data_IF_790943798584
#
_entry.id   IF_790943798584
#
_cell.length_a   1.000
_cell.length_b   1.000
_cell.length_c   1.000
_cell.angle_alpha   90.00
_cell.angle_beta   90.00
_cell.angle_gamma   90.00
#
_symmetry.space_group_name_H-M   'P 1'
#
loop_
_entity.id
_entity.type
_entity.pdbx_description
1 polymer ?
#
# COMPACT_ATOMS: atom_id res chain seq x y z
N UNK A 1 15.33 12.51 -6.91
CA UNK A 1 14.37 11.39 -8.02
C UNK A 1 14.56 12.56 -9.16
N UNK A 2 15.21 12.27 -10.56
CA UNK A 2 15.31 12.40 -11.71
C UNK A 2 14.11 11.69 -13.13
N UNK A 3 14.05 12.75 -13.45
CA UNK A 3 12.99 12.22 -14.55
C UNK A 3 13.61 12.49 -15.82
N UNK A 4 13.70 11.28 -16.99
CA UNK A 4 14.31 10.95 -18.22
C UNK A 4 13.07 10.40 -19.32
N UNK A 5 13.42 11.44 -20.48
CA UNK A 5 12.48 10.86 -21.63
C UNK A 5 13.07 9.65 -22.31
N UNK A 6 12.87 8.85 -22.89
CA UNK A 6 13.26 8.00 -23.46
C UNK A 6 14.23 7.76 -24.74
N UNK A 7 14.67 9.52 -24.53
CA UNK A 7 16.07 9.44 -25.16
C UNK A 7 17.48 9.47 -24.57
N UNK A 8 16.74 9.35 -22.84
CA UNK A 8 18.17 10.13 -22.37
C UNK A 8 17.97 11.48 -21.40
N UNK A 9 17.29 11.95 -22.15
CA UNK A 9 17.56 13.53 -21.70
C UNK A 9 16.46 13.65 -20.23
N UNK A 10 17.23 14.52 -19.55
CA UNK A 10 16.63 14.72 -17.94
C UNK A 10 15.67 16.23 -18.13
N UNK A 11 14.00 15.26 -17.32
CA UNK A 11 12.94 16.42 -17.61
C UNK A 11 12.84 17.48 -16.46
N UNK A 12 13.21 16.62 -15.43
CA UNK A 12 12.78 17.29 -14.36
C UNK A 12 13.49 16.00 -13.16
N UNK A 13 14.22 17.12 -12.03
CA UNK A 13 15.28 17.04 -10.78
C UNK A 13 14.12 17.28 -9.50
N UNK A 14 14.32 16.37 -8.33
CA UNK A 14 13.55 17.06 -7.30
C UNK A 14 14.27 16.57 -6.42
N UNK A 15 14.80 17.02 -5.27
CA UNK A 15 15.63 16.28 -4.24
C UNK A 15 14.43 16.32 -2.82
N UNK A 16 15.28 15.27 -1.85
CA UNK A 16 14.74 14.88 -1.11
C UNK A 16 15.48 14.55 -0.05
N UNK A 17 14.96 14.54 1.65
CA UNK A 17 16.68 14.25 2.51
C UNK A 17 16.15 13.51 3.40
N UNK A 18 15.13 12.33 2.79
CA UNK A 18 14.66 11.22 3.29
C UNK A 18 16.13 10.17 4.22
N UNK A 19 15.75 9.60 5.02
CA UNK A 19 16.97 9.12 5.60
C UNK A 19 17.55 7.51 4.79
N UNK A 20 15.88 6.82 4.55
CA UNK A 20 15.99 5.52 3.91
C UNK A 20 14.63 5.83 2.73
N UNK A 21 14.92 6.34 1.97
CA UNK A 21 14.17 6.16 1.09
C UNK A 21 13.23 5.41 0.08
N UNK A 22 12.09 4.84 -0.11
CA UNK A 22 11.68 3.97 -1.30
C UNK A 22 10.68 4.43 -1.95
N UNK A 23 10.59 4.04 -3.20
CA UNK A 23 10.09 4.10 -4.36
C UNK A 23 8.79 3.12 -4.31
N UNK A 24 7.82 3.77 -5.01
CA UNK A 24 6.64 3.10 -5.78
C UNK A 24 6.10 3.65 -7.34
N UNK A 25 5.31 3.30 -7.77
CA UNK A 25 5.19 3.53 -8.96
C UNK A 25 3.53 3.07 -9.46
N UNK A 26 2.80 3.90 -10.01
CA UNK A 26 1.45 3.79 -10.39
C UNK A 26 1.40 4.68 -11.62
N UNK A 27 0.88 4.49 -12.99
CA UNK A 27 1.26 4.72 -13.91
C UNK A 27 1.90 5.76 -13.73
N UNK A 28 1.64 6.56 -14.05
CA UNK A 28 2.23 8.23 -14.51
C UNK A 28 3.10 8.41 -12.82
N UNK A 29 2.45 8.67 -11.93
CA UNK A 29 2.94 8.87 -10.21
C UNK A 29 3.92 7.98 -9.64
N UNK A 30 4.84 8.59 -8.94
CA UNK A 30 5.46 8.33 -8.28
C UNK A 30 5.78 8.60 -6.64
N UNK A 31 5.54 7.46 -5.85
CA UNK A 31 5.76 7.87 -4.84
C UNK A 31 6.75 7.48 -3.86
N UNK A 32 7.25 8.64 -3.17
CA UNK A 32 8.29 8.66 -2.36
C UNK A 32 8.38 8.59 -1.46
N UNK A 33 8.79 8.12 -0.06
CA UNK A 33 8.75 7.80 1.40
C UNK A 33 9.83 7.55 2.44
N UNK A 34 10.04 7.98 3.70
CA UNK A 34 10.69 7.58 4.61
C UNK A 34 10.22 6.56 5.31
N UNK A 35 10.69 5.38 4.50
CA UNK A 35 10.59 4.22 5.58
C UNK A 35 11.43 4.62 7.24
N UNK A 36 10.38 4.15 7.95
CA UNK A 36 10.61 4.70 9.33
C UNK A 36 10.88 6.23 9.69
N UNK A 37 10.69 6.86 8.48
CA UNK A 37 10.34 8.21 9.18
C UNK A 37 8.84 8.77 9.11
N UNK A 38 8.92 10.11 8.95
CA UNK A 38 7.36 9.95 8.69
C UNK A 38 6.84 10.95 7.71
N UNK A 39 7.38 11.26 6.54
CA UNK A 39 7.35 11.88 5.47
C UNK A 39 6.78 10.97 4.05
N UNK A 40 6.38 11.72 3.27
CA UNK A 40 6.08 10.76 1.71
C UNK A 40 5.34 12.11 0.62
N UNK A 41 6.22 11.49 -0.10
CA UNK A 41 5.65 12.64 -1.35
C UNK A 41 5.56 11.95 -2.86
N UNK A 42 4.52 12.48 -3.65
CA UNK A 42 3.84 12.46 -5.11
C UNK A 42 4.27 13.28 -6.02
N UNK A 43 5.07 12.59 -6.83
CA UNK A 43 5.72 13.20 -8.05
C UNK A 43 4.98 12.78 -9.28
N UNK A 44 5.18 13.29 -10.32
CA UNK A 44 5.37 12.87 -11.34
C UNK A 44 6.76 13.68 -12.37
N UNK A 45 6.45 13.72 -13.92
CA UNK A 45 7.59 13.87 -14.84
C UNK A 45 7.10 15.43 -14.92
N UNK A 46 6.20 16.50 -14.35
CA UNK A 46 6.60 18.00 -14.24
C UNK A 46 7.07 18.60 -12.66
N UNK A 47 7.00 17.71 -11.98
CA UNK A 47 7.75 17.70 -10.21
C UNK A 47 6.85 17.43 -9.68
N UNK A 48 6.45 18.05 -7.96
CA UNK A 48 5.95 17.07 -7.04
C UNK A 48 4.49 17.82 -7.11
N UNK A 49 3.71 16.60 -6.78
CA UNK A 49 2.28 17.22 -7.11
C UNK A 49 1.70 16.97 -5.05
N UNK A 50 2.16 16.59 -4.58
CA UNK A 50 1.77 16.44 -3.15
C UNK A 50 3.20 16.28 -1.90
N UNK A 51 3.20 16.92 -0.81
CA UNK A 51 4.32 16.82 0.16
C UNK A 51 3.75 16.56 1.14
N UNK A 52 3.65 15.73 2.08
CA UNK A 52 2.50 15.40 3.47
C UNK A 52 3.97 14.85 4.65
N UNK A 53 3.81 15.21 5.66
CA UNK A 53 4.38 15.08 7.16
C UNK A 53 3.43 14.62 7.77
N UNK A 54 3.48 12.80 8.54
CA UNK A 54 2.75 12.37 9.52
C UNK A 54 2.93 12.34 10.79
N UNK A 55 2.12 11.66 11.91
CA UNK A 55 2.64 12.27 13.26
C UNK A 55 3.45 10.81 13.55
N UNK A 56 3.25 9.37 12.52
CA UNK A 56 4.02 8.16 13.06
C UNK A 56 4.47 7.87 11.70
N UNK A 57 5.68 6.73 12.47
CA UNK A 57 6.67 6.33 11.54
C UNK A 57 6.17 5.24 10.77
N UNK A 58 6.70 5.90 9.28
CA UNK A 58 5.95 5.14 7.98
C UNK A 58 6.44 3.56 8.13
N UNK A 59 5.99 2.53 8.04
CA UNK A 59 6.03 1.47 7.78
C UNK A 59 6.51 1.01 6.61
N UNK A 60 4.86 1.08 5.63
CA UNK A 60 5.03 1.02 3.99
C UNK A 60 4.04 1.23 3.65
N UNK A 61 4.33 2.08 2.22
CA UNK A 61 2.94 3.02 1.36
C UNK A 61 3.25 2.39 0.27
N UNK A 62 2.12 2.50 -0.54
CA UNK A 62 1.31 2.34 -1.79
C UNK A 62 0.62 3.69 -2.26
N UNK A 63 0.87 3.77 -3.42
CA UNK A 63 -0.01 4.47 -4.56
C UNK A 63 -0.78 4.39 -5.58
N UNK A 64 -2.12 4.69 -6.07
CA UNK A 64 -2.62 4.58 -6.98
C UNK A 64 -2.62 4.91 -7.96
N UNK A 65 -2.88 4.87 -9.04
CA UNK A 65 -2.91 6.10 -10.84
C UNK A 65 -3.38 7.38 -10.21
N UNK A 66 -4.40 7.62 -9.61
CA UNK A 66 -5.60 8.66 -9.66
C UNK A 66 -4.40 9.48 -8.61
N UNK A 67 -3.45 9.14 -7.92
CA UNK A 67 -2.49 9.89 -6.75
C UNK A 67 -3.00 9.44 -5.54
N UNK A 68 -3.96 8.81 -5.05
CA UNK A 68 -4.37 7.64 -3.69
C UNK A 68 -3.23 7.36 -3.26
N UNK A 69 -2.90 7.78 -2.18
CA UNK A 69 -1.42 6.89 -0.86
C UNK A 69 -2.08 6.44 -0.17
N UNK A 70 -1.88 5.26 -0.08
CA UNK A 70 -2.21 4.30 1.09
C UNK A 70 -0.94 4.14 1.98
N UNK A 71 -0.92 4.68 3.30
CA UNK A 71 0.35 4.62 4.40
C UNK A 71 0.08 3.71 5.58
N UNK A 72 1.08 2.46 5.76
CA UNK A 72 0.64 1.54 6.87
C UNK A 72 1.81 2.66 8.39
N UNK A 73 1.07 2.77 9.66
CA UNK A 73 1.64 3.23 10.81
C UNK A 73 1.29 2.27 11.87
N UNK A 74 2.43 2.19 13.18
CA UNK A 74 1.59 1.38 14.15
C UNK A 74 1.41 1.90 15.20
N UNK A 75 0.51 1.72 16.27
CA UNK A 75 0.31 2.05 17.34
C UNK A 75 0.56 1.26 18.57
N UNK A 76 0.48 1.85 20.21
CA UNK A 76 0.40 0.93 21.11
C UNK A 76 -0.80 -0.09 21.02
N UNK A 77 -1.75 0.30 20.61
CA UNK A 77 -3.37 -0.22 20.27
C UNK A 77 -3.15 -1.48 19.25
N UNK A 78 -2.36 -0.73 18.26
CA UNK A 78 -2.93 -1.63 16.92
C UNK A 78 -1.08 -2.32 16.33
N UNK A 79 -1.33 -3.47 15.84
CA UNK A 79 0.28 -3.81 15.04
C UNK A 79 0.26 -3.25 13.68
N UNK A 80 -0.79 -2.70 12.99
CA UNK A 80 -0.70 -2.01 11.95
C UNK A 80 -2.23 -1.04 11.66
N UNK A 81 -2.17 0.53 11.24
CA UNK A 81 -3.19 1.78 10.83
C UNK A 81 -2.75 1.42 9.54
N UNK A 82 -3.67 1.30 8.72
CA UNK A 82 -3.50 1.63 7.57
C UNK A 82 -4.78 3.51 7.23
N UNK A 83 -3.90 4.21 7.01
CA UNK A 83 -4.28 5.31 6.62
C UNK A 83 -4.20 5.98 5.19
N UNK A 84 -5.75 6.04 4.43
CA UNK A 84 -5.75 6.62 3.00
C UNK A 84 -5.84 8.24 2.63
N UNK A 85 -4.98 8.37 1.97
CA UNK A 85 -5.09 9.98 1.68
C UNK A 85 -5.48 10.50 -0.03
N UNK A 86 -6.43 11.34 -0.06
CA UNK A 86 -6.75 11.46 -1.58
C UNK A 86 -5.63 12.14 -2.26
N UNK A 87 -5.39 12.68 -3.32
CA UNK A 87 -4.52 13.46 -4.62
C UNK A 87 -4.28 15.19 -3.58
N UNK A 88 -5.34 15.52 -2.60
CA UNK A 88 -5.32 16.60 -2.24
C UNK A 88 -4.70 16.55 -0.97
N UNK A 89 -3.94 15.15 -0.45
CA UNK A 89 -3.68 14.70 0.85
C UNK A 89 -4.83 14.74 2.29
N UNK A 90 -5.63 14.62 1.94
CA UNK A 90 -7.12 14.85 2.81
C UNK A 90 -7.37 13.51 3.32
N UNK A 91 -7.25 13.04 4.27
CA UNK A 91 -7.54 11.37 4.74
C UNK A 91 -8.85 11.06 4.29
N UNK A 92 -8.63 10.21 3.62
CA UNK A 92 -10.50 9.95 3.22
C UNK A 92 -10.86 8.17 3.92
N UNK A 93 -10.14 7.77 4.56
CA UNK A 93 -10.09 6.39 4.87
C UNK A 93 -9.41 5.84 6.09
N UNK A 94 -9.40 4.84 7.26
CA UNK A 94 -8.76 4.31 8.24
C UNK A 94 -9.35 3.21 8.17
N UNK A 95 -8.20 2.22 8.41
CA UNK A 95 -8.45 0.65 8.90
C UNK A 95 -7.13 0.31 10.02
N UNK A 96 -7.83 -0.34 10.83
CA UNK A 96 -6.58 -0.58 11.96
C UNK A 96 -6.73 -2.70 11.74
N UNK A 97 -5.77 -3.00 12.72
CA UNK A 97 -5.59 -4.28 12.56
C UNK A 97 -4.71 -4.69 13.71
N UNK A 98 -4.98 -6.01 14.67
CA UNK A 98 -3.83 -6.32 15.68
C UNK A 98 -2.73 -7.73 14.63
N UNK A 99 -2.57 -7.55 13.27
CA UNK A 99 -2.01 -8.28 12.58
C UNK A 99 -1.03 -7.25 11.88
N UNK A 100 0.02 -7.71 11.39
CA UNK A 100 0.94 -6.69 10.69
C UNK A 100 0.54 -6.65 9.42
N UNK A 101 0.65 -5.56 8.72
CA UNK A 101 0.39 -5.70 6.79
C UNK A 101 1.77 -5.73 6.28
N UNK A 102 1.72 -6.65 5.37
CA UNK A 102 2.80 -6.79 4.50
C UNK A 102 2.92 -6.35 2.96
N UNK A 103 1.78 -6.16 2.65
CA UNK A 103 1.68 -5.81 1.22
C UNK A 103 0.36 -5.10 0.84
N UNK A 104 0.08 -4.20 0.04
CA UNK A 104 -1.32 -3.57 -0.34
C UNK A 104 -1.30 -3.26 -1.95
N UNK A 105 -2.36 -3.55 -2.49
CA UNK A 105 -2.20 -3.43 -3.86
C UNK A 105 -3.90 -2.75 -4.34
N UNK A 106 -3.77 -1.44 -4.68
CA UNK A 106 -4.85 -0.63 -5.01
C UNK A 106 -5.49 -1.24 -6.41
N UNK A 107 -7.36 -1.08 -6.16
CA UNK A 107 -7.28 -1.62 -7.15
C UNK A 107 -7.17 -0.39 -8.56
N UNK A 108 -7.68 -1.05 -9.84
CA UNK A 108 -7.27 0.20 -11.00
C UNK A 108 -7.81 1.70 -11.02
N UNK A 109 -9.10 1.78 -9.89
CA UNK A 109 -9.78 2.66 -10.02
C UNK A 109 -9.27 3.66 -8.95
N UNK A 110 -8.73 3.75 -7.95
CA UNK A 110 -7.74 3.69 -6.70
C UNK A 110 -9.07 3.84 -5.53
N UNK A 111 -10.38 3.66 -6.01
CA UNK A 111 -11.39 3.33 -5.14
C UNK A 111 -11.50 2.29 -3.66
N UNK A 112 -10.58 1.27 -4.19
CA UNK A 112 -9.97 0.69 -2.92
C UNK A 112 -9.23 -0.55 -2.90
N UNK A 113 -8.68 -1.37 -2.13
CA UNK A 113 -7.32 -1.55 -1.91
C UNK A 113 -7.81 -3.42 -1.23
N UNK A 114 -6.42 -4.58 -1.97
CA UNK A 114 -6.59 -5.47 -1.16
C UNK A 114 -5.33 -5.33 -0.25
N UNK A 115 -5.35 -6.07 1.21
CA UNK A 115 -4.41 -6.08 2.32
C UNK A 115 -4.21 -7.49 2.58
N UNK A 116 -2.79 -7.62 2.16
CA UNK A 116 -1.86 -8.69 2.97
C UNK A 116 -1.81 -8.30 4.09
N UNK A 117 -2.07 -9.16 5.39
CA UNK A 117 -1.66 -9.25 6.67
C UNK A 117 -1.32 -10.57 7.18
N UNK A 118 0.03 -10.71 8.57
CA UNK A 118 0.26 -12.14 9.23
C UNK A 118 0.45 -11.82 10.43
N UNK A 119 0.15 -12.73 10.99
CA UNK A 119 0.51 -13.07 12.48
C UNK A 119 1.50 -14.12 12.39
N UNK A 120 2.46 -14.52 13.93
CA UNK A 120 2.98 -15.25 14.25
C UNK A 120 1.82 -16.10 15.51
N UNK A 121 1.50 -17.69 15.07
CA UNK A 121 1.07 -18.44 15.99
C UNK A 121 1.32 -19.41 16.04
N UNK A 122 1.64 -20.03 17.21
CA UNK A 122 2.41 -21.32 17.33
C UNK A 122 3.66 -21.49 17.14
N UNK A 123 5.03 -20.57 16.41
CA UNK A 123 5.37 -20.36 15.36
C UNK A 123 5.38 -20.69 14.38
N UNK A 124 4.48 -20.31 14.01
CA UNK A 124 4.00 -20.45 12.51
C UNK A 124 3.73 -19.22 11.88
N UNK A 125 4.08 -18.63 10.49
CA UNK A 125 3.47 -17.14 10.12
C UNK A 125 2.32 -17.81 9.49
N UNK A 126 1.29 -16.96 9.30
CA UNK A 126 0.24 -16.98 8.78
C UNK A 126 -0.48 -15.91 8.31
N UNK A 127 -0.95 -15.35 7.37
CA UNK A 127 -2.00 -14.29 6.33
C UNK A 127 -3.18 -14.74 6.99
N UNK A 128 -3.89 -13.24 6.53
CA UNK A 128 -4.75 -12.81 6.00
C UNK A 128 -5.43 -11.97 5.29
N UNK A 129 -5.67 -12.51 3.74
CA UNK A 129 -5.99 -11.32 3.06
C UNK A 129 -7.57 -10.38 3.07
N UNK A 130 -7.87 -9.36 3.06
CA UNK A 130 -8.28 -8.31 2.90
C UNK A 130 -8.91 -7.44 1.89
N UNK A 131 -9.98 -7.08 1.54
CA UNK A 131 -10.43 -6.24 0.79
C UNK A 131 -11.64 -5.19 1.05
N UNK A 132 -11.17 -3.90 1.16
CA UNK A 132 -11.86 -2.51 1.07
C UNK A 132 -11.91 -1.93 0.32
N UNK A 133 -13.06 -1.08 0.45
CA UNK A 133 -13.13 0.17 -0.46
C UNK A 133 -13.23 1.86 0.71
N UNK A 134 -13.04 2.33 0.26
CA UNK A 134 -12.57 3.98 0.73
C UNK A 134 -14.24 4.31 1.29
N UNK A 135 -15.11 3.89 0.33
CA UNK A 135 -16.58 4.72 0.59
C UNK A 135 -17.42 3.65 1.34
N UNK A 136 -16.86 2.69 2.13
CA UNK A 136 -17.39 1.67 3.46
C UNK A 136 -16.25 1.74 4.53
N UNK A 137 -16.37 1.34 5.73
CA UNK A 137 -16.32 0.97 6.87
C UNK A 137 -16.25 -0.55 7.20
N UNK A 138 -16.98 -1.16 6.23
CA UNK A 138 -16.65 -2.54 6.19
C UNK A 138 -15.78 -3.49 5.41
N UNK A 139 -15.37 -4.16 5.81
CA UNK A 139 -14.74 -5.01 4.87
C UNK A 139 -15.41 -5.74 4.12
N UNK A 140 -14.86 -5.59 2.46
CA UNK A 140 -15.63 -6.14 1.51
C UNK A 140 -15.42 -7.58 1.26
N UNK A 141 -14.12 -8.47 1.51
CA UNK A 141 -13.95 -9.74 1.72
C UNK A 141 -12.70 -10.01 2.45
N UNK A 142 -12.68 -11.03 3.11
CA UNK A 142 -12.04 -11.66 4.02
C UNK A 142 -11.52 -12.71 3.91
N UNK A 143 -10.56 -13.45 3.68
CA UNK A 143 -10.02 -15.01 3.52
C UNK A 143 -10.08 -15.51 4.72
N UNK A 144 -9.99 -16.79 4.55
CA UNK A 144 -9.72 -17.51 5.47
C UNK A 144 -7.87 -17.57 6.16
N UNK A 145 -7.86 -18.52 6.55
CA UNK A 145 -6.50 -17.94 7.49
C UNK A 145 -5.63 -18.72 6.26
N UNK A 146 -4.61 -18.51 5.49
CA UNK A 146 -3.92 -19.01 4.86
C UNK A 146 -2.31 -19.72 5.45
N UNK A 147 -1.85 -20.70 5.04
CA UNK A 147 -1.09 -21.18 6.28
C UNK A 147 0.99 -20.93 5.47
N UNK A 148 0.99 -19.61 5.16
CA UNK A 148 2.28 -19.07 4.10
C UNK A 148 2.02 -17.37 4.81
N UNK A 149 3.19 -17.02 4.17
CA UNK A 149 3.67 -15.40 4.54
C UNK A 149 3.09 -14.76 3.17
N UNK A 150 2.33 -14.56 3.19
CA UNK A 150 1.65 -13.58 2.25
C UNK A 150 2.17 -12.37 1.20
N UNK A 151 3.02 -12.40 0.69
CA UNK A 151 4.48 -11.08 0.72
C UNK A 151 4.18 -10.73 -0.67
N UNK A 152 2.96 -10.67 -1.56
CA UNK A 152 2.00 -10.15 -2.89
C UNK A 152 0.84 -10.33 -2.83
N UNK A 153 -0.09 -9.25 -2.97
CA UNK A 153 -1.69 -9.58 -3.54
C UNK A 153 -1.99 -8.65 -4.26
N UNK A 154 -2.87 -9.32 -5.11
CA UNK A 154 -3.50 -8.31 -6.59
C UNK A 154 -5.42 -8.73 -6.36
N UNK A 155 -5.70 -8.41 -6.50
CA UNK A 155 -7.38 -8.36 -7.29
C UNK A 155 -7.06 -7.88 -8.70
N UNK A 156 -7.52 -9.28 -9.86
CA UNK A 156 -8.09 -9.19 -10.69
C UNK A 156 -9.40 -8.60 -10.97
N UNK A 157 -9.33 -8.23 -12.27
CA UNK A 157 -10.51 -7.82 -13.32
C UNK A 157 -11.97 -8.40 -12.74
N UNK A 158 -12.31 -9.39 -12.40
CA UNK A 158 -13.34 -10.53 -12.40
C UNK A 158 -13.62 -10.22 -10.60
N UNK A 159 -12.65 -10.08 -10.28
CA UNK A 159 -13.02 -10.32 -8.24
C UNK A 159 -12.11 -10.76 -7.63
N UNK A 160 -11.88 -11.98 -8.27
CA UNK A 160 -10.58 -13.04 -7.47
C UNK A 160 -9.59 -12.46 -7.50
N UNK A 161 -8.49 -13.04 -6.50
CA UNK A 161 -7.49 -12.82 -5.78
C UNK A 161 -6.16 -13.48 -6.21
N UNK A 162 -5.27 -13.69 -6.32
CA UNK A 162 -4.12 -13.35 -6.63
C UNK A 162 -3.29 -13.28 -5.47
N UNK A 163 -2.54 -14.16 -4.69
CA UNK A 163 -1.47 -14.22 -3.59
C UNK A 163 -0.69 -14.73 -3.60
N UNK A 164 0.45 -14.42 -3.61
CA UNK A 164 2.03 -14.87 -3.23
C UNK A 164 2.72 -15.21 -2.39
N UNK A 165 2.39 -16.43 -1.71
CA UNK A 165 3.26 -17.05 -0.47
C UNK A 165 4.36 -17.01 -0.51
N UNK A 166 4.95 -16.91 0.54
CA UNK A 166 7.05 -17.34 0.62
C UNK A 166 6.90 -18.83 -0.01
N UNK A 167 6.06 -19.80 -0.13
CA UNK A 167 6.07 -20.81 -0.76
C UNK A 167 5.31 -21.41 -1.52
N UNK A 168 4.13 -21.03 -1.73
CA UNK A 168 3.45 -21.64 -2.49
C UNK A 168 2.62 -20.10 -3.03
N UNK A 169 1.57 -20.45 -4.12
CA UNK A 169 0.61 -19.08 -4.74
C UNK A 169 -0.59 -19.75 -4.32
N UNK A 170 -1.49 -19.00 -4.37
CA UNK A 170 -3.26 -18.96 -3.83
C UNK A 170 -3.66 -17.95 -5.12
N UNK A 171 -4.86 -18.65 -5.67
CA UNK A 171 -5.99 -18.05 -6.43
C UNK A 171 -7.46 -17.84 -5.19
N UNK A 172 -8.33 -17.37 -4.81
CA UNK A 172 -8.81 -16.83 -3.93
C UNK A 172 -10.23 -16.58 -4.72
N UNK A 173 -11.47 -16.75 -4.66
CA UNK A 173 -12.35 -16.28 -5.00
C UNK A 173 -12.88 -14.99 -4.75
N UNK A 174 -14.40 -14.36 -5.69
CA UNK A 174 -14.71 -12.90 -4.68
C UNK A 174 -15.22 -12.89 -3.08
N UNK A 175 -15.10 -13.91 -2.45
CA UNK A 175 -15.69 -14.92 -1.37
C UNK A 175 -14.13 -14.75 -0.21
N UNK A 176 -12.91 -14.70 -0.67
CA UNK A 176 -11.65 -15.05 -0.13
C UNK A 176 -10.97 -16.68 0.16
N UNK A 177 -11.87 -17.28 -1.13
CA UNK A 177 -11.93 -19.33 -0.62
C UNK A 177 -11.21 -19.49 -1.79
#
# INVERSE_FOLDING_TARGET
IAFYDESGNKISDNSHNFANPVVRTSGKRVLVYDNGGNSFRVLNKKGELLSKDIDQSILLAEIAPDSTVAVVTQTEKYAAVLTVYDSSGAEIYQWSSSRRILDISFDKDGSGCCISTFSSSGGALRSVVYYVTFDSTEEKMKSEQLETLAVAVQRNDNGDYWVVGDTCFYKLDSNGK
#
